data_IF_870058759113
#
_entry.id   IF_870058759113
#
_cell.length_a   1.000
_cell.length_b   1.000
_cell.length_c   1.000
_cell.angle_alpha   90.00
_cell.angle_beta   90.00
_cell.angle_gamma   90.00
#
_symmetry.space_group_name_H-M   'P 1'
#
loop_
_entity.id
_entity.type
_entity.pdbx_description
1 polymer ?
#
# COMPACT_ATOMS: atom_id res chain seq x y z
N UNK A 1 -8.34 2.71 -9.83
CA UNK A 1 -7.83 3.55 -10.59
C UNK A 1 -6.92 2.84 -12.02
N UNK A 2 -7.62 2.58 -12.53
CA UNK A 2 -7.23 1.77 -13.96
C UNK A 2 -8.01 2.58 -14.66
N UNK A 3 -9.54 2.60 -14.28
CA UNK A 3 -10.74 3.89 -15.52
C UNK A 3 -9.82 5.57 -14.87
N UNK A 4 -9.10 5.81 -14.23
CA UNK A 4 -8.32 7.03 -13.57
C UNK A 4 -7.50 6.96 -14.59
N UNK A 5 -6.19 6.07 -14.18
CA UNK A 5 -5.21 5.15 -15.01
C UNK A 5 -5.83 6.08 -16.81
N UNK A 6 -6.89 5.57 -17.20
CA UNK A 6 -7.12 5.25 -19.00
C UNK A 6 -7.29 6.92 -19.17
N UNK A 7 -8.25 7.11 -18.19
CA UNK A 7 -9.21 8.71 -18.48
C UNK A 7 -8.32 9.91 -18.37
N UNK A 8 -7.22 9.71 -17.86
CA UNK A 8 -5.87 10.90 -17.86
C UNK A 8 -5.25 10.45 -18.41
N UNK A 9 -4.62 9.32 -19.46
CA UNK A 9 -3.85 9.07 -20.37
C UNK A 9 -2.54 8.88 -19.88
N UNK A 10 -2.59 8.65 -18.19
CA UNK A 10 -1.40 8.24 -17.63
C UNK A 10 -0.46 7.59 -18.41
N UNK A 11 0.82 8.16 -18.44
CA UNK A 11 2.34 7.38 -18.64
C UNK A 11 2.27 5.98 -17.86
N UNK A 12 2.05 5.07 -18.72
CA UNK A 12 2.06 3.83 -18.08
C UNK A 12 3.47 3.05 -16.67
N UNK A 13 4.08 3.74 -16.15
CA UNK A 13 4.46 4.31 -14.95
C UNK A 13 4.05 4.14 -14.17
N UNK A 14 3.66 5.76 -14.50
CA UNK A 14 2.44 6.29 -13.18
C UNK A 14 1.06 5.74 -13.49
N UNK A 15 0.30 4.99 -13.93
CA UNK A 15 -0.89 4.09 -14.15
C UNK A 15 -0.47 2.80 -13.24
N UNK A 16 0.50 2.63 -13.52
CA UNK A 16 0.74 0.74 -12.56
C UNK A 16 1.12 1.34 -11.73
N UNK A 17 1.60 2.47 -10.92
CA UNK A 17 2.08 2.65 -9.69
C UNK A 17 0.33 3.61 -8.68
N UNK A 18 -0.40 3.82 -9.69
CA UNK A 18 -1.47 4.29 -9.15
C UNK A 18 -2.01 2.98 -8.38
N UNK A 19 -2.39 2.24 -9.54
CA UNK A 19 -3.09 0.70 -9.30
C UNK A 19 -2.59 -0.14 -7.87
N UNK A 20 -0.99 0.12 -8.01
CA UNK A 20 -0.14 -0.37 -6.81
C UNK A 20 -0.33 0.05 -5.33
N UNK A 21 -0.81 1.23 -5.65
CA UNK A 21 -1.32 2.51 -4.43
C UNK A 21 -2.84 2.22 -4.25
N UNK A 22 -3.37 1.96 -4.74
CA UNK A 22 -4.94 1.42 -4.59
C UNK A 22 -5.15 -0.03 -4.24
N UNK A 23 -4.08 -0.84 -4.04
CA UNK A 23 -4.29 -1.67 -4.05
C UNK A 23 -3.36 -2.18 -2.67
N UNK A 24 -2.61 -1.21 -1.82
CA UNK A 24 -2.15 -0.99 -0.83
C UNK A 24 -2.86 -1.31 0.08
N UNK A 25 -2.82 -2.16 1.49
CA UNK A 25 -3.62 -2.33 2.42
C UNK A 25 -3.57 -1.04 3.16
N UNK A 26 -5.03 -0.77 4.29
CA UNK A 26 -4.34 0.54 5.28
C UNK A 26 -3.67 0.66 6.24
N UNK A 27 -2.95 1.42 6.81
CA UNK A 27 -1.83 1.67 7.29
C UNK A 27 -2.29 2.14 8.44
N UNK A 28 -1.20 1.84 9.51
CA UNK A 28 -1.62 2.03 11.35
C UNK A 28 -2.18 3.48 11.15
N UNK A 29 -1.80 4.50 10.28
CA UNK A 29 -2.47 5.63 10.27
C UNK A 29 -4.01 5.55 10.02
N UNK A 30 -4.95 5.05 9.72
CA UNK A 30 -5.96 4.78 9.21
C UNK A 30 -6.93 4.59 10.75
N UNK A 31 -5.79 3.36 11.37
CA UNK A 31 -6.38 3.45 13.29
C UNK A 31 -6.00 4.50 13.84
N UNK A 32 -4.84 5.43 14.17
CA UNK A 32 -4.63 6.51 14.65
C UNK A 32 -5.86 7.52 14.20
N UNK A 33 -6.49 8.03 13.04
CA UNK A 33 -7.70 8.98 12.47
C UNK A 33 -8.65 8.28 13.10
N UNK A 34 -8.88 7.04 13.12
CA UNK A 34 -10.23 6.40 13.45
C UNK A 34 -10.00 6.66 15.10
N UNK A 35 -9.26 6.62 16.20
CA UNK A 35 -8.95 6.90 17.20
C UNK A 35 -9.46 8.49 17.38
N UNK A 36 -8.61 8.94 16.58
CA UNK A 36 -9.21 10.55 17.10
C UNK A 36 -10.07 11.50 16.53
N UNK A 37 -11.07 10.38 15.83
CA UNK A 37 -11.98 10.83 15.38
C UNK A 37 -13.00 10.06 15.97
N UNK A 38 -13.05 9.44 17.35
CA UNK A 38 -13.99 9.04 18.45
C UNK A 38 -14.75 7.70 17.41
N UNK A 39 -14.58 7.08 16.29
CA UNK A 39 -14.95 5.85 15.52
C UNK A 39 -14.82 5.09 16.35
N UNK A 40 -15.00 3.82 16.03
CA UNK A 40 -14.93 2.30 15.73
C UNK A 40 -13.64 1.95 15.89
N UNK A 41 -12.96 2.07 17.08
CA UNK A 41 -11.42 1.33 16.38
C UNK A 41 -11.29 -0.17 16.34
N UNK A 42 -11.84 -0.71 17.23
CA UNK A 42 -11.96 -2.33 16.92
C UNK A 42 -11.69 -2.80 15.78
N UNK A 43 -13.20 -2.22 14.94
CA UNK A 43 -13.62 -2.51 13.83
C UNK A 43 -12.72 -2.09 12.76
N UNK A 44 -12.27 -0.77 12.74
CA UNK A 44 -10.94 -0.71 11.97
C UNK A 44 -10.01 -1.41 11.75
N UNK A 45 -9.07 -2.13 12.95
CA UNK A 45 -7.98 -2.73 13.11
C UNK A 45 -9.21 -3.99 12.73
N UNK A 46 -9.75 -4.75 12.95
CA UNK A 46 -10.17 -5.83 12.04
C UNK A 46 -10.33 -5.67 10.55
N UNK A 47 -11.00 -4.78 10.17
CA UNK A 47 -10.58 -4.43 8.27
C UNK A 47 -9.36 -4.19 8.08
N UNK A 48 -8.79 -3.67 8.87
CA UNK A 48 -7.19 -3.42 8.29
C UNK A 48 -6.34 -4.72 8.51
N UNK A 49 -6.89 -5.64 9.14
CA UNK A 49 -6.10 -7.00 9.35
C UNK A 49 -6.84 -8.13 7.90
N UNK A 50 -7.86 -8.18 8.18
CA UNK A 50 -8.70 -9.15 6.74
C UNK A 50 -7.87 -8.28 5.44
N UNK A 51 -7.96 -7.02 5.08
CA UNK A 51 -7.55 -6.27 4.08
C UNK A 51 -6.09 -6.55 3.42
N UNK A 52 -5.26 -6.81 5.07
CA UNK A 52 -4.06 -7.02 4.60
C UNK A 52 -3.41 -8.44 4.06
N UNK A 53 -4.65 -9.22 4.74
CA UNK A 53 -4.38 -10.44 4.32
C UNK A 53 -4.44 -11.23 2.60
N UNK A 54 -6.01 -10.36 2.45
CA UNK A 54 -6.89 -10.18 1.20
C UNK A 54 -5.69 -9.91 0.27
N UNK A 55 -4.79 -8.54 0.49
CA UNK A 55 -4.07 -7.57 -0.27
C UNK A 55 -2.42 -8.84 -0.76
N UNK A 56 -1.91 -9.61 0.06
CA UNK A 56 -0.61 -10.55 0.09
C UNK A 56 -1.18 -11.54 -1.40
N UNK A 57 -2.58 -11.73 -1.51
CA UNK A 57 -2.79 -12.79 -2.32
C UNK A 57 -2.95 -11.90 -4.00
N UNK A 58 -3.61 -10.58 -3.62
CA UNK A 58 -4.29 -9.69 -4.93
C UNK A 58 -3.32 -8.70 -5.70
N UNK A 59 -2.49 -8.25 -5.00
CA UNK A 59 -1.60 -7.20 -5.61
C UNK A 59 -0.64 -8.05 -6.67
N UNK A 60 -0.47 -9.36 -6.19
CA UNK A 60 0.40 -9.77 -7.54
C UNK A 60 -0.45 -10.19 -8.79
N UNK A 61 -1.69 -10.23 -8.81
CA UNK A 61 -2.26 -10.31 -10.25
C UNK A 61 -2.82 -8.69 -10.40
N UNK A 62 -3.03 -8.10 -9.76
CA UNK A 62 -3.38 -6.35 -9.83
C UNK A 62 -2.53 -5.94 -10.75
N UNK A 63 -0.76 -6.35 -10.23
CA UNK A 63 0.42 -6.19 -10.72
C UNK A 63 0.32 -6.37 -12.27
N UNK A 64 0.41 -7.42 -11.75
CA UNK A 64 0.15 -8.19 -13.24
C UNK A 64 -0.76 -7.49 -14.99
N UNK A 65 -2.48 -7.66 -13.99
CA UNK A 65 -3.64 -7.25 -15.13
C UNK A 65 -2.85 -5.37 -15.36
N UNK A 66 -2.02 -4.87 -14.26
CA UNK A 66 -1.95 -3.72 -14.75
C UNK A 66 -0.64 -3.39 -15.74
N UNK A 67 0.32 -4.24 -15.35
CA UNK A 67 1.71 -4.09 -16.54
C UNK A 67 0.90 -5.11 -18.27
N UNK A 68 -0.13 -5.48 -18.13
CA UNK A 68 -0.87 -6.14 -18.93
C UNK A 68 -1.67 -4.96 -19.85
N UNK A 69 -2.42 -4.15 -19.23
CA UNK A 69 -3.09 -3.26 -19.78
C UNK A 69 -2.84 -1.87 -20.19
N UNK A 70 -1.59 -1.33 -19.52
CA UNK A 70 -0.68 0.06 -19.10
C UNK A 70 0.81 -0.32 -19.89
N UNK A 71 1.47 -1.16 -20.01
CA UNK A 71 2.45 -1.50 -21.11
C UNK A 71 2.40 -1.35 -22.37
N UNK A 72 2.87 -0.92 -23.48
CA UNK A 72 2.93 -0.61 -24.62
C UNK A 72 3.44 -1.79 -25.55
N UNK A 73 2.62 -2.69 -26.58
CA UNK A 73 3.36 -4.23 -27.02
C UNK A 73 4.95 -3.87 -27.47
N UNK A 74 5.69 -4.68 -27.00
CA UNK A 74 6.84 -5.12 -27.10
C UNK A 74 7.97 -4.67 -25.74
N UNK A 75 7.40 -4.87 -24.68
CA UNK A 75 8.09 -5.05 -23.28
C UNK A 75 7.18 -5.47 -22.28
N UNK A 76 6.38 -6.63 -22.56
CA UNK A 76 6.10 -7.81 -21.87
C UNK A 76 7.44 -8.48 -20.98
N UNK A 77 7.59 -7.33 -19.65
CA UNK A 77 7.94 -7.99 -18.53
C UNK A 77 6.94 -8.97 -17.99
N UNK A 78 6.62 -9.81 -18.29
CA UNK A 78 5.87 -11.21 -17.57
C UNK A 78 6.16 -11.41 -16.54
N UNK A 79 6.03 -10.41 -15.61
CA UNK A 79 6.68 -10.77 -14.10
C UNK A 79 5.55 -11.97 -13.62
N UNK A 80 6.85 -13.35 -13.60
CA UNK A 80 6.27 -14.67 -12.86
C UNK A 80 5.06 -14.80 -11.70
N UNK A 81 4.14 -14.88 -11.95
CA UNK A 81 2.98 -14.47 -10.63
C UNK A 81 3.36 -15.19 -9.44
N UNK A 82 4.01 -16.03 -9.81
CA UNK A 82 4.24 -17.56 -8.70
C UNK A 82 5.71 -17.09 -8.48
N UNK A 83 6.68 -16.24 -8.54
CA UNK A 83 7.99 -16.17 -8.15
C UNK A 83 7.89 -14.93 -7.06
N UNK A 84 6.39 -13.94 -7.71
CA UNK A 84 6.44 -12.82 -7.33
C UNK A 84 5.32 -12.83 -5.84
N UNK A 85 4.27 -13.93 -5.79
CA UNK A 85 3.73 -14.55 -4.79
C UNK A 85 4.47 -15.02 -3.57
N UNK A 86 5.81 -15.47 -4.04
CA UNK A 86 6.82 -16.34 -3.35
C UNK A 86 7.50 -15.24 -2.31
N UNK A 87 7.85 -14.55 -2.86
CA UNK A 87 8.75 -13.07 -2.42
C UNK A 87 7.62 -12.78 -1.66
N UNK A 88 6.71 -12.19 -2.54
CA UNK A 88 6.31 -11.31 -1.04
C UNK A 88 5.67 -12.14 0.53
N UNK A 89 5.26 -13.79 0.04
CA UNK A 89 4.51 -14.41 1.72
C UNK A 89 6.08 -14.48 2.19
N UNK A 90 7.44 -14.71 1.64
CA UNK A 90 8.82 -14.61 1.92
C UNK A 90 9.01 -13.62 3.21
N UNK A 91 8.70 -12.64 2.39
CA UNK A 91 9.17 -11.40 2.80
C UNK A 91 8.39 -10.57 3.79
N UNK A 92 6.99 -11.20 4.14
CA UNK A 92 5.45 -10.48 5.05
C UNK A 92 5.28 -11.85 5.77
N UNK A 93 5.50 -12.84 5.38
CA UNK A 93 5.14 -14.08 6.89
C UNK A 93 6.38 -14.21 7.70
N UNK A 94 7.30 -14.59 7.29
CA UNK A 94 9.07 -15.21 8.35
C UNK A 94 8.74 -13.88 8.79
N UNK A 95 9.18 -12.67 8.95
CA UNK A 95 9.29 -11.61 9.81
C UNK A 95 7.87 -11.40 10.79
N UNK A 96 6.94 -11.78 9.86
CA UNK A 96 5.78 -11.72 10.86
C UNK A 96 5.62 -12.57 11.86
N UNK A 97 6.07 -14.27 11.54
CA UNK A 97 5.62 -15.45 12.46
C UNK A 97 7.06 -15.36 13.37
N UNK A 98 8.40 -14.45 12.72
CA UNK A 98 9.46 -14.54 13.80
C UNK A 98 8.93 -13.19 14.83
N UNK A 99 8.26 -12.45 14.82
CA UNK A 99 7.95 -11.59 15.47
C UNK A 99 7.28 -11.77 16.51
N UNK A 100 6.01 -12.86 15.79
CA UNK A 100 5.17 -13.54 16.88
C UNK A 100 5.99 -14.08 17.93
N UNK A 101 6.48 -15.11 17.67
CA UNK A 101 7.47 -15.98 18.30
C UNK A 101 8.02 -15.21 19.32
N UNK A 102 9.07 -14.17 19.04
CA UNK A 102 9.72 -13.60 19.77
C UNK A 102 8.84 -12.82 21.07
N UNK A 103 7.72 -12.66 20.70
CA UNK A 103 6.50 -12.10 21.25
C UNK A 103 6.24 -12.87 22.32
N UNK A 104 6.26 -14.11 21.78
CA UNK A 104 5.22 -15.35 22.73
C UNK A 104 6.43 -15.87 23.67
N UNK A 105 7.70 -16.00 23.16
CA UNK A 105 8.77 -16.59 24.47
C UNK A 105 9.04 -15.38 24.73
N UNK A 106 9.12 -14.23 24.47
CA UNK A 106 9.89 -13.17 25.07
C UNK A 106 9.37 -11.98 25.48
N UNK A 107 7.82 -12.24 26.10
CA UNK A 107 7.09 -11.01 26.06
C UNK A 107 7.51 -9.76 26.57
N UNK A 108 8.37 -9.97 27.84
CA UNK A 108 8.91 -8.44 28.55
C UNK A 108 9.75 -7.71 27.77
N UNK A 109 10.86 -8.88 26.92
CA UNK A 109 11.86 -8.38 25.79
C UNK A 109 11.41 -7.49 24.68
N UNK A 110 10.01 -7.86 23.95
CA UNK A 110 9.38 -7.83 23.38
C UNK A 110 8.79 -5.97 23.65
N UNK A 111 8.31 -5.82 24.87
CA UNK A 111 7.41 -4.87 25.41
C UNK A 111 8.42 -3.57 25.23
N UNK A 112 9.98 -3.89 25.60
CA UNK A 112 10.82 -2.88 25.65
C UNK A 112 11.20 -2.58 24.78
N UNK A 113 11.38 -3.27 23.55
CA UNK A 113 11.99 -3.24 22.50
C UNK A 113 10.94 -2.87 21.32
N UNK A 114 9.84 -2.80 21.35
CA UNK A 114 8.93 -2.07 21.11
C UNK A 114 9.07 -0.53 20.93
N UNK A 115 9.27 0.49 21.65
CA UNK A 115 9.53 2.00 21.29
C UNK A 115 10.39 2.32 20.67
N UNK A 116 11.92 1.92 20.75
CA UNK A 116 13.22 2.33 20.22
C UNK A 116 13.55 1.53 18.52
N UNK A 117 12.80 0.43 18.35
CA UNK A 117 12.22 -0.65 17.38
C UNK A 117 11.25 0.38 16.42
N UNK A 118 10.19 0.74 17.09
CA UNK A 118 9.60 1.92 16.42
C UNK A 118 10.33 3.15 16.10
N UNK A 119 11.43 3.57 16.47
CA UNK A 119 11.62 4.50 16.11
C UNK A 119 12.99 4.67 14.96
N UNK A 120 13.46 3.46 15.21
CA UNK A 120 14.69 2.80 13.89
C UNK A 120 13.76 3.07 13.18
N UNK A 121 12.65 2.16 12.73
CA UNK A 121 11.69 1.66 11.86
C UNK A 121 11.24 3.29 10.86
N UNK A 122 10.96 4.37 11.73
CA UNK A 122 10.78 5.59 11.12
C UNK A 122 11.55 6.58 10.99
N UNK A 123 12.61 6.46 11.32
CA UNK A 123 13.76 6.89 10.42
C UNK A 123 14.34 6.20 9.58
N UNK A 124 14.68 4.48 9.11
CA UNK A 124 14.21 3.56 8.34
C UNK A 124 13.42 4.38 7.10
N UNK A 125 12.23 4.45 7.07
CA UNK A 125 11.40 4.57 6.36
C UNK A 125 11.49 6.24 6.03
N UNK A 126 11.79 7.39 6.93
CA UNK A 126 12.10 8.18 6.04
C UNK A 126 13.08 8.48 5.45
N UNK A 127 14.19 7.87 5.65
CA UNK A 127 15.36 7.17 4.57
C UNK A 127 15.51 6.97 3.01
N UNK A 128 14.15 5.70 3.38
CA UNK A 128 13.90 5.09 1.75
C UNK A 128 13.09 6.21 1.11
N UNK A 129 11.75 6.93 2.12
CA UNK A 129 11.20 7.97 1.16
C UNK A 129 12.19 8.91 0.37
N UNK A 130 13.12 9.64 1.20
CA UNK A 130 13.73 10.46 0.72
C UNK A 130 15.01 10.18 -0.59
N UNK A 131 15.50 8.80 -0.21
CA UNK A 131 16.13 7.70 -1.22
C UNK A 131 15.17 7.48 -2.34
N UNK A 132 13.51 7.75 -2.46
CA UNK A 132 12.94 7.43 -3.47
C UNK A 132 12.87 8.85 -4.19
N UNK A 133 12.26 9.70 -3.78
CA UNK A 133 12.33 11.17 -4.64
C UNK A 133 13.36 11.67 -4.91
N UNK A 134 14.67 11.22 -4.29
CA UNK A 134 16.21 11.62 -4.94
C UNK A 134 16.11 11.05 -6.04
N UNK A 135 16.27 9.71 -6.08
CA UNK A 135 15.78 8.92 -7.43
C UNK A 135 14.81 9.28 -8.53
N UNK A 136 13.82 9.30 -8.22
CA UNK A 136 12.81 9.26 -9.51
C UNK A 136 12.45 11.42 -9.44
N UNK A 137 13.54 12.10 -9.27
CA UNK A 137 13.04 13.46 -9.26
C UNK A 137 12.72 14.24 -10.17
N UNK A 138 13.64 13.69 -11.75
CA UNK A 138 13.46 14.09 -12.62
C UNK A 138 12.42 13.73 -13.26
N UNK A 139 11.45 12.71 -13.03
CA UNK A 139 10.20 11.73 -13.35
C UNK A 139 9.02 12.79 -12.32
N UNK A 140 9.27 12.92 -11.21
CA UNK A 140 8.32 13.65 -10.50
C UNK A 140 8.59 14.93 -10.97
N UNK A 141 9.50 15.76 -11.53
CA UNK A 141 9.36 16.89 -11.96
C UNK A 141 8.82 17.63 -13.58
N UNK A 142 8.96 16.39 -13.86
CA UNK A 142 8.37 16.16 -15.47
C UNK A 142 6.62 15.67 -15.12
N UNK A 143 6.40 15.19 -14.38
CA UNK A 143 4.82 14.75 -14.10
C UNK A 143 4.24 14.96 -13.27
N UNK A 144 4.89 15.82 -12.33
CA UNK A 144 4.36 16.19 -11.25
C UNK A 144 2.44 16.63 -11.00
N UNK A 145 2.16 17.37 -11.91
CA UNK A 145 0.72 18.10 -12.09
C UNK A 145 -0.16 16.88 -12.39
N UNK A 146 0.47 15.82 -13.23
CA UNK A 146 -0.52 14.86 -13.36
C UNK A 146 -0.55 13.79 -12.60
N UNK A 147 0.81 13.84 -12.12
CA UNK A 147 0.32 12.49 -10.11
C UNK A 147 -0.03 13.05 -9.41
N UNK A 148 -0.39 14.52 -9.16
CA UNK A 148 -0.95 15.02 -7.72
C UNK A 148 -2.20 15.51 -8.48
N UNK A 149 -2.80 15.62 -9.73
CA UNK A 149 -4.14 15.14 -10.23
C UNK A 149 -4.72 13.83 -9.58
N UNK A 150 -3.83 12.98 -10.33
CA UNK A 150 -4.38 11.33 -10.01
C UNK A 150 -4.75 11.19 -8.54
N UNK A 151 -3.82 11.11 -8.19
CA UNK A 151 -3.69 11.17 -6.61
C UNK A 151 -4.60 11.25 -5.66
N UNK A 152 -4.85 13.10 -5.81
CA UNK A 152 -5.77 13.55 -5.39
C UNK A 152 -7.00 13.34 -5.72
N UNK A 153 -7.82 13.15 -6.75
CA UNK A 153 -8.54 12.19 -7.82
C UNK A 153 -9.00 11.04 -7.17
N UNK A 154 -8.05 10.50 -6.58
CA UNK A 154 -7.83 9.01 -6.15
C UNK A 154 -8.89 9.22 -4.79
N UNK A 155 -8.15 9.60 -3.92
CA UNK A 155 -8.28 10.10 -2.95
C UNK A 155 -9.82 10.20 -2.25
N UNK A 156 -10.03 11.30 -3.51
CA UNK A 156 -11.60 12.03 -3.17
C UNK A 156 -12.70 10.92 -3.52
N UNK A 157 -12.39 10.29 -4.75
CA UNK A 157 -13.11 8.98 -5.20
C UNK A 157 -13.31 8.14 -3.85
N UNK A 158 -12.15 7.57 -3.40
CA UNK A 158 -12.28 6.33 -2.27
C UNK A 158 -12.76 6.93 -1.42
N UNK A 159 -12.67 7.93 -0.86
CA UNK A 159 -13.63 8.82 0.17
C UNK A 159 -15.01 8.88 0.03
N UNK A 160 -15.46 9.15 -1.23
CA UNK A 160 -17.12 9.27 -1.55
C UNK A 160 -17.01 7.75 -1.58
N UNK A 161 -16.66 7.20 -2.12
CA UNK A 161 -17.02 5.66 -2.26
C UNK A 161 -17.55 4.97 -0.87
N UNK A 162 -16.36 5.17 0.20
CA UNK A 162 -16.24 4.36 1.80
C UNK A 162 -17.36 5.39 2.43
N UNK A 163 -17.76 6.88 2.39
CA UNK A 163 -18.78 7.90 2.78
C UNK A 163 -20.09 6.87 2.10
N UNK A 164 -20.36 6.54 1.02
CA UNK A 164 -21.50 6.12 0.18
C UNK A 164 -21.90 4.88 0.61
N UNK A 165 -20.91 3.92 0.69
CA UNK A 165 -20.92 2.59 0.90
C UNK A 165 -22.08 2.65 2.78
N UNK A 166 -20.95 3.26 3.48
CA UNK A 166 -21.52 3.50 4.56
C UNK A 166 -22.78 4.17 5.40
N UNK A 167 -23.30 4.90 4.15
CA UNK A 167 -24.52 5.37 4.04
C UNK A 167 -25.77 4.32 3.89
N UNK A 168 -24.93 3.40 2.83
CA UNK A 168 -26.15 2.16 2.04
C UNK A 168 -26.15 1.30 3.24
N UNK A 169 -25.31 0.75 4.26
CA UNK A 169 -25.31 -0.30 4.66
C UNK A 169 -26.40 0.48 6.23
N UNK A 170 -26.46 1.38 6.84
CA UNK A 170 -26.65 2.09 7.65
C UNK A 170 -28.53 1.64 7.69
#
# INVERSE_FOLDING_TARGET
AFILGMAFNAPPAIAVGLVILAACPSGATANAYTFASRADVPLCVTLSAITSVITVFTIPFLINLALRTFSLEGQMAQLPILNMLINLMTFTLIPLILGMLIRYFYSAFSEKAVEPIRKVVLYVMMLVLLLGIVSSYDVLLENYKTVAILVVTMNLVTMAMGFGLAKLFK
#
